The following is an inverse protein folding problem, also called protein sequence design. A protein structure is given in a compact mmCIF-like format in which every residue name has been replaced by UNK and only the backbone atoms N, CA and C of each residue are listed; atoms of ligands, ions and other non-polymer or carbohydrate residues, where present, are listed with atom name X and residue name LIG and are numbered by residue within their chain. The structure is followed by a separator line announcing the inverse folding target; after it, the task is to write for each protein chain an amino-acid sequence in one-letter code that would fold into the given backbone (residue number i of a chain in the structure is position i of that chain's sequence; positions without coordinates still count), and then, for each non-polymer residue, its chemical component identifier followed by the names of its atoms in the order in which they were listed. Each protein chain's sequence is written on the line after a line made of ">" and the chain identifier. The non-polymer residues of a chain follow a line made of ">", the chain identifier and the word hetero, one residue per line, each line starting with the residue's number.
data_IF_331726438544
#
_entry.id   IF_331726438544
#
_cell.length_a   1.000
_cell.length_b   1.000
_cell.length_c   1.000
_cell.angle_alpha   90.00
_cell.angle_beta   90.00
_cell.angle_gamma   90.00
#
_symmetry.space_group_name_H-M   'P 1'
#
loop_
_entity.id
_entity.type
_entity.pdbx_description
1 polymer ?
#
# COMPACT_ATOMS: atom_id res chain seq x y z
N UNK A 1 -10.35 -0.01 5.81
CA UNK A 1 -11.46 1.08 5.64
C UNK A 1 -11.48 1.65 4.42
N UNK A 2 -12.36 2.67 3.98
CA UNK A 2 -12.21 3.45 2.43
C UNK A 2 -12.50 4.64 2.82
N UNK A 3 -13.47 4.93 4.16
CA UNK A 3 -14.33 5.88 4.15
C UNK A 3 -13.79 6.82 5.42
N UNK A 4 -14.46 7.77 6.29
CA UNK A 4 -13.61 8.60 7.06
C UNK A 4 -13.61 7.69 8.43
N UNK A 5 -12.60 8.22 9.20
CA UNK A 5 -12.38 7.80 10.45
C UNK A 5 -13.45 8.49 11.46
N UNK A 6 -14.16 7.69 12.09
CA UNK A 6 -15.03 8.02 13.04
C UNK A 6 -14.59 9.03 13.86
N UNK A 7 -14.94 10.08 14.82
CA UNK A 7 -14.23 11.29 15.83
C UNK A 7 -15.53 11.48 16.94
N UNK A 8 -15.09 11.00 17.64
CA UNK A 8 -15.98 11.10 19.08
C UNK A 8 -15.45 12.44 19.55
N UNK A 9 -16.02 13.30 19.50
CA UNK A 9 -15.55 15.00 19.89
C UNK A 9 -14.89 15.06 21.26
N UNK A 10 -16.42 14.69 22.14
CA UNK A 10 -16.56 14.51 23.68
C UNK A 10 -15.21 13.85 24.32
N UNK A 11 -14.95 12.57 23.69
CA UNK A 11 -14.03 11.44 24.10
C UNK A 11 -12.72 12.08 24.21
N UNK A 12 -12.33 12.63 22.91
CA UNK A 12 -11.56 13.60 22.32
C UNK A 12 -10.87 14.76 23.40
N UNK A 13 -11.99 15.41 23.78
CA UNK A 13 -11.58 16.16 24.90
C UNK A 13 -11.48 15.79 26.55
N UNK A 14 -11.83 14.58 26.61
CA UNK A 14 -11.45 13.64 27.83
C UNK A 14 -10.17 13.44 27.68
N UNK A 15 -9.82 13.02 26.32
CA UNK A 15 -8.11 12.71 26.43
C UNK A 15 -7.35 14.06 26.88
N UNK A 16 -7.63 14.99 25.98
CA UNK A 16 -7.16 16.10 26.10
C UNK A 16 -6.87 16.91 27.80
N UNK A 17 -7.85 16.50 28.31
CA UNK A 17 -8.35 16.70 29.86
C UNK A 17 -7.73 15.62 31.27
N UNK A 18 -7.12 14.55 30.09
CA UNK A 18 -6.56 13.24 30.96
C UNK A 18 -7.60 12.83 31.96
N UNK A 19 -8.95 12.81 31.54
CA UNK A 19 -9.86 11.38 32.18
C UNK A 19 -9.32 10.40 31.21
N UNK A 20 -8.78 10.32 30.31
CA UNK A 20 -8.07 8.67 29.25
C UNK A 20 -6.80 9.07 29.44
N UNK A 21 -6.67 7.71 29.65
CA UNK A 21 -5.00 7.32 29.42
C UNK A 21 -4.82 6.89 27.70
N UNK A 22 -4.03 7.91 27.11
CA UNK A 22 -3.04 7.64 25.83
C UNK A 22 -3.00 6.33 25.62
N UNK A 23 -3.30 5.45 24.37
CA UNK A 23 -2.39 4.31 24.24
C UNK A 23 -3.31 3.02 24.90
N UNK A 24 -4.82 3.26 25.72
CA UNK A 24 -5.11 2.32 26.55
C UNK A 24 -4.41 2.05 27.66
N UNK A 25 -3.82 3.23 28.30
CA UNK A 25 -2.44 2.98 29.28
C UNK A 25 -1.67 2.03 28.71
N UNK A 26 -0.83 1.94 27.89
CA UNK A 26 0.27 1.36 27.70
C UNK A 26 1.79 1.67 28.02
N UNK A 27 1.42 2.77 28.36
CA UNK A 27 2.53 3.70 29.31
C UNK A 27 2.97 4.04 30.30
N UNK A 28 1.79 3.37 30.68
CA UNK A 28 1.64 3.60 32.33
C UNK A 28 3.25 2.99 33.37
N UNK A 29 3.69 2.48 32.89
CA UNK A 29 5.03 1.74 33.81
C UNK A 29 6.07 2.99 33.30
N UNK A 30 5.71 3.97 32.87
CA UNK A 30 6.87 5.11 33.36
C UNK A 30 5.97 6.38 33.54
N UNK A 31 6.48 7.34 34.05
CA UNK A 31 6.06 9.09 33.76
C UNK A 31 6.42 9.35 32.06
N UNK A 32 5.63 9.88 31.81
CA UNK A 32 5.69 10.48 30.27
C UNK A 32 5.65 12.07 30.50
N UNK A 33 4.45 12.39 31.66
CA UNK A 33 4.16 13.49 31.42
C UNK A 33 2.71 13.28 31.29
N UNK A 34 2.08 14.43 31.35
CA UNK A 34 0.61 14.72 31.00
C UNK A 34 0.66 14.65 29.53
N UNK A 35 -1.01 14.25 29.06
CA UNK A 35 -0.82 13.69 27.31
C UNK A 35 -0.90 15.20 26.62
N UNK A 36 -0.28 15.51 25.41
CA UNK A 36 -0.11 16.10 25.06
C UNK A 36 -0.58 15.54 23.19
N UNK A 37 -1.44 16.22 22.80
CA UNK A 37 -2.66 16.21 21.76
C UNK A 37 -1.68 16.16 20.28
N UNK A 38 -1.28 17.12 20.54
CA UNK A 38 0.32 18.18 19.38
C UNK A 38 1.30 17.19 19.12
N UNK A 39 1.70 16.56 20.50
CA UNK A 39 3.22 16.02 20.61
C UNK A 39 2.92 14.79 19.95
N UNK A 40 2.05 14.05 20.76
CA UNK A 40 1.65 12.41 20.63
C UNK A 40 1.01 12.11 19.70
N UNK A 41 -0.33 12.56 18.89
CA UNK A 41 -0.89 12.59 17.80
C UNK A 41 -1.17 12.97 16.51
N UNK A 42 -1.04 14.48 16.45
CA UNK A 42 -0.92 15.41 15.70
C UNK A 42 0.02 15.66 14.65
N UNK A 43 1.78 15.79 15.81
CA UNK A 43 2.60 16.09 14.81
C UNK A 43 3.61 14.65 14.57
N UNK A 44 3.09 13.62 14.83
CA UNK A 44 2.98 12.23 14.76
C UNK A 44 3.02 11.47 13.52
N UNK A 45 1.77 12.24 12.82
CA UNK A 45 0.77 11.98 11.58
C UNK A 45 1.85 11.80 10.59
N UNK A 46 1.58 10.72 9.95
CA UNK A 46 2.81 10.48 9.26
C UNK A 46 2.77 11.13 7.81
N UNK A 47 1.37 12.08 7.65
CA UNK A 47 1.05 12.84 6.64
C UNK A 47 0.07 14.37 6.43
N UNK A 48 0.71 14.46 8.10
CA UNK A 48 0.55 15.91 8.61
C UNK A 48 -1.20 16.15 8.49
N UNK A 49 -1.95 15.50 8.15
CA UNK A 49 -3.31 15.68 7.61
C UNK A 49 -4.16 15.57 8.45
N UNK A 50 -3.84 16.00 10.14
CA UNK A 50 -4.58 16.02 11.13
C UNK A 50 -4.27 17.60 11.86
N UNK A 51 -5.54 18.16 12.31
CA UNK A 51 -5.30 19.58 13.57
C UNK A 51 -6.45 19.72 14.22
N UNK A 52 -6.05 20.71 15.03
CA UNK A 52 -7.32 21.40 16.08
C UNK A 52 -7.90 22.28 15.66
N UNK A 53 -8.93 22.59 15.34
CA UNK A 53 -9.90 23.92 15.41
C UNK A 53 -10.94 24.14 15.99
N UNK A 54 -10.83 25.13 16.90
CA UNK A 54 -11.88 25.12 18.09
C UNK A 54 -11.67 24.55 19.22
N UNK A 55 -10.77 24.05 19.86
CA UNK A 55 -10.97 22.50 20.23
C UNK A 55 -11.24 21.25 20.03
N UNK A 56 -11.72 21.28 18.76
CA UNK A 56 -11.84 19.99 18.04
C UNK A 56 -10.84 19.22 17.20
N UNK A 57 -10.75 18.26 17.57
CA UNK A 57 -9.71 17.42 15.86
C UNK A 57 -10.48 17.09 14.69
N UNK A 58 -9.70 17.46 13.82
CA UNK A 58 -10.19 17.59 12.49
C UNK A 58 -9.38 16.14 11.74
N UNK A 59 -9.45 15.73 10.82
CA UNK A 59 -8.66 14.65 9.79
C UNK A 59 -8.76 14.96 8.41
N UNK A 60 -7.93 15.42 7.69
CA UNK A 60 -8.34 15.02 6.55
C UNK A 60 -8.17 13.32 5.78
N UNK A 61 -9.52 13.00 5.96
CA UNK A 61 -9.66 11.94 5.31
C UNK A 61 -8.55 11.35 4.14
N UNK A 62 -8.60 12.01 3.41
CA UNK A 62 -8.35 12.03 1.81
C UNK A 62 -6.69 11.77 1.89
N UNK A 63 -5.82 12.18 2.33
CA UNK A 63 -4.68 12.43 2.31
C UNK A 63 -4.12 11.33 3.48
N UNK A 64 -5.30 10.55 4.35
CA UNK A 64 -4.75 9.72 5.18
C UNK A 64 -4.17 8.56 4.50
N UNK A 65 -3.04 7.91 5.09
CA UNK A 65 -2.73 6.48 4.74
C UNK A 65 -2.91 5.49 5.79
N UNK A 66 -4.28 5.75 6.56
CA UNK A 66 -4.37 4.61 7.68
C UNK A 66 -3.56 4.34 8.44
N UNK A 67 -2.00 4.54 8.66
CA UNK A 67 -1.08 3.87 9.76
C UNK A 67 -1.60 3.33 10.90
N UNK A 68 -3.19 3.91 11.43
CA UNK A 68 -3.44 3.13 12.81
C UNK A 68 -3.03 4.22 13.79
N UNK A 69 -1.99 4.91 13.67
CA UNK A 69 -1.27 5.85 15.18
C UNK A 69 -2.67 6.23 15.96
N UNK A 70 -3.63 7.13 15.09
CA UNK A 70 -4.06 8.16 16.15
C UNK A 70 -5.31 7.12 16.85
N UNK A 71 -5.74 6.58 15.96
CA UNK A 71 -6.45 5.35 16.47
C UNK A 71 -5.81 4.54 17.89
N UNK A 72 -4.88 3.67 17.30
CA UNK A 72 -4.31 3.29 18.69
C UNK A 72 -3.75 4.03 19.70
N UNK A 73 -3.45 5.39 19.95
CA UNK A 73 -2.99 6.47 20.54
C UNK A 73 -4.76 6.97 21.48
N UNK A 74 -5.86 7.09 20.41
CA UNK A 74 -7.22 7.27 20.79
C UNK A 74 -8.26 6.50 20.98
N UNK A 75 -8.27 5.20 21.15
CA UNK A 75 -8.68 4.53 20.32
C UNK A 75 -10.23 4.28 21.22
N UNK A 76 -10.83 5.10 22.32
CA UNK A 76 -11.94 5.56 22.68
C UNK A 76 -12.57 6.50 21.63
N UNK A 77 -11.85 7.40 21.35
CA UNK A 77 -12.00 8.32 20.73
C UNK A 77 -12.35 8.31 18.98
N UNK A 78 -11.13 7.43 18.83
CA UNK A 78 -11.12 7.46 17.18
C UNK A 78 -11.34 6.05 16.62
N UNK A 79 -12.22 5.71 15.37
CA UNK A 79 -12.51 4.60 15.28
C UNK A 79 -12.48 4.58 13.65
N UNK A 80 -12.24 3.03 13.38
CA UNK A 80 -12.01 2.45 11.93
C UNK A 80 -13.15 3.32 10.81
N UNK A 81 -13.39 3.55 9.87
CA UNK A 81 -14.60 3.87 8.86
C UNK A 81 -15.35 2.48 8.64
N UNK A 82 -16.50 2.74 8.12
CA UNK A 82 -17.47 1.61 7.98
C UNK A 82 -17.40 0.80 6.79
N UNK A 83 -17.09 1.44 5.79
CA UNK A 83 -16.20 0.55 4.15
C UNK A 83 -15.43 0.03 4.32
N UNK A 84 -15.82 -0.98 5.05
CA UNK A 84 -14.44 -2.25 5.13
C UNK A 84 -14.11 -2.71 4.15
N UNK A 85 -13.00 -3.57 4.17
CA UNK A 85 -12.35 -4.44 3.17
C UNK A 85 -10.79 -4.35 3.36
N UNK A 86 -10.05 -5.13 2.76
CA UNK A 86 -8.82 -5.61 3.00
C UNK A 86 -7.99 -5.19 2.04
N UNK A 87 -6.06 -5.13 2.59
CA UNK A 87 -5.51 -5.21 0.61
C UNK A 87 -4.54 -6.12 0.79
N UNK A 88 -4.56 -6.58 -0.34
CA UNK A 88 -3.48 -7.74 -0.61
C UNK A 88 -1.69 -7.69 -1.03
N UNK A 89 -1.07 -8.10 -0.25
CA UNK A 89 0.47 -7.91 -0.45
C UNK A 89 0.77 -9.59 -1.07
N UNK A 90 1.85 -9.31 -1.59
CA UNK A 90 2.19 -10.57 -2.35
C UNK A 90 3.92 -10.53 -2.10
N UNK A 91 4.80 -11.74 -2.36
CA UNK A 91 6.29 -11.73 -2.15
C UNK A 91 6.87 -11.85 -1.11
N UNK A 92 6.78 -11.82 -0.03
CA UNK A 92 6.97 -12.30 1.65
C UNK A 92 7.94 -13.29 1.63
N UNK A 93 9.32 -13.30 1.55
CA UNK A 93 10.34 -14.49 2.46
C UNK A 93 11.39 -14.48 2.72
N UNK A 94 11.35 -15.16 3.65
CA UNK A 94 12.87 -15.50 4.20
C UNK A 94 13.99 -15.50 3.33
N UNK A 95 15.14 -15.34 4.09
CA UNK A 95 16.39 -14.67 3.08
C UNK A 95 16.83 -15.22 2.00
N UNK A 96 16.53 -17.62 2.24
CA UNK A 96 16.93 -18.05 0.77
C UNK A 96 15.89 -17.78 0.16
N UNK A 97 16.57 -18.06 -1.67
CA UNK A 97 17.44 -17.72 -1.90
C UNK A 97 18.21 -16.01 -2.27
N UNK A 98 17.20 -15.45 -2.95
CA UNK A 98 17.65 -14.26 -3.26
C UNK A 98 17.27 -12.98 -2.08
N UNK A 99 17.33 -13.18 -1.14
CA UNK A 99 17.12 -12.22 0.03
C UNK A 99 15.93 -12.24 0.41
N UNK A 100 15.82 -11.47 1.84
CA UNK A 100 14.40 -11.38 2.05
C UNK A 100 13.33 -10.86 1.37
N UNK A 101 12.18 -10.81 1.84
CA UNK A 101 11.28 -9.84 1.26
C UNK A 101 9.95 -9.88 2.07
N UNK A 102 9.24 -8.39 2.45
CA UNK A 102 8.09 -8.27 2.52
C UNK A 102 7.23 -7.84 1.78
N UNK A 103 5.74 -8.49 1.91
CA UNK A 103 4.39 -8.12 1.33
C UNK A 103 4.96 -7.20 -0.03
N UNK A 104 4.54 -7.38 -1.13
CA UNK A 104 4.73 -5.92 -2.30
C UNK A 104 2.84 -5.66 -2.24
N UNK A 105 2.55 -3.93 -2.01
CA UNK A 105 0.93 -4.10 -2.51
C UNK A 105 0.89 -4.41 -3.77
N UNK A 106 0.14 -5.13 -4.39
CA UNK A 106 -1.00 -5.95 -4.98
C UNK A 106 -2.33 -5.26 -5.46
N UNK A 107 -3.26 -5.63 -4.44
CA UNK A 107 -4.71 -5.29 -4.50
C UNK A 107 -4.88 -4.05 -3.11
N UNK A 108 -4.77 -2.44 -3.55
CA UNK A 108 -4.91 -1.88 -2.70
C UNK A 108 -6.24 -1.69 -1.80
N UNK A 109 -7.19 -1.93 -2.10
CA UNK A 109 -8.97 -2.83 -1.60
C UNK A 109 -9.28 -3.18 -1.76
N UNK A 110 -9.97 -4.56 -1.32
CA UNK A 110 -10.73 -5.43 -2.18
C UNK A 110 -11.48 -5.93 -0.79
N UNK A 111 -13.09 -6.44 -0.99
CA UNK A 111 -14.11 -6.33 -0.14
C UNK A 111 -14.03 -7.54 0.25
N UNK A 112 -14.38 -7.81 1.50
CA UNK A 112 -14.10 -9.09 2.83
C UNK A 112 -15.44 -9.35 2.84
N UNK A 113 -16.33 -9.95 1.48
CA UNK A 113 -18.00 -11.03 1.76
C UNK A 113 -17.79 -12.07 1.66
N UNK A 114 -17.96 -12.96 2.35
CA UNK A 114 -18.55 -14.38 1.81
C UNK A 114 -19.49 -14.39 0.76
N UNK A 115 -18.43 -15.36 -0.25
CA UNK A 115 -18.35 -16.54 -0.09
C UNK A 115 -16.35 -15.88 -0.66
N UNK A 116 -15.91 -14.79 -0.78
CA UNK A 116 -14.51 -14.52 -1.06
C UNK A 116 -14.26 -14.85 -2.14
N UNK A 117 -15.38 -14.45 -3.10
CA UNK A 117 -15.07 -14.70 -4.42
C UNK A 117 -13.73 -13.69 -5.06
N UNK A 118 -13.69 -13.03 -4.97
CA UNK A 118 -13.17 -11.72 -5.23
C UNK A 118 -11.63 -11.59 -4.46
N UNK A 119 -11.60 -12.19 -3.74
CA UNK A 119 -9.90 -12.93 -3.26
C UNK A 119 -10.18 -13.89 -3.63
N UNK A 120 -10.51 -14.81 -3.97
CA UNK A 120 -9.86 -16.55 -4.33
C UNK A 120 -9.60 -15.99 -5.82
N UNK A 121 -10.24 -15.18 -6.43
CA UNK A 121 -9.47 -15.41 -8.11
C UNK A 121 -8.55 -14.52 -8.15
N UNK A 122 -8.11 -13.44 -7.05
CA UNK A 122 -6.78 -13.14 -7.27
C UNK A 122 -5.81 -14.49 -7.00
N UNK A 123 -5.96 -14.74 -6.06
CA UNK A 123 -5.48 -16.78 -5.26
C UNK A 123 -5.05 -16.83 -6.59
N UNK A 124 -6.23 -17.44 -7.05
CA UNK A 124 -6.42 -18.51 -8.50
C UNK A 124 -5.18 -17.99 -9.42
N UNK A 125 -5.60 -16.77 -9.83
CA UNK A 125 -4.45 -16.05 -10.88
C UNK A 125 -2.91 -16.05 -11.07
N UNK A 126 -2.75 -15.72 -9.45
CA UNK A 126 -1.31 -15.97 -9.26
C UNK A 126 -0.72 -17.43 -9.08
N UNK A 127 -1.67 -18.35 -8.59
CA UNK A 127 -1.32 -19.95 -8.74
C UNK A 127 -1.57 -20.36 -9.78
N UNK A 128 -1.93 -20.17 -11.01
CA UNK A 128 -2.33 -20.13 -12.29
C UNK A 128 -0.77 -20.13 -13.00
N UNK A 129 -0.38 -18.88 -12.75
CA UNK A 129 0.89 -17.97 -13.25
C UNK A 129 2.11 -18.92 -12.96
N UNK A 130 1.97 -18.85 -10.95
CA UNK A 130 3.47 -19.34 -10.71
C UNK A 130 3.95 -20.77 -10.55
N UNK A 131 2.36 -21.68 -10.78
CA UNK A 131 2.95 -23.16 -10.99
C UNK A 131 3.07 -23.19 -12.08
N UNK A 132 3.18 -22.35 -13.43
CA UNK A 132 3.24 -22.35 -15.02
C UNK A 132 4.88 -22.01 -14.75
N UNK A 133 5.19 -21.05 -14.19
CA UNK A 133 6.45 -20.27 -14.65
C UNK A 133 7.22 -20.22 -13.62
N UNK A 134 6.86 -20.91 -12.61
CA UNK A 134 7.79 -21.07 -11.26
C UNK A 134 9.08 -21.96 -11.36
N UNK A 135 10.00 -21.44 -11.60
CA UNK A 135 11.39 -22.37 -11.20
C UNK A 135 11.08 -23.64 -10.29
N UNK A 136 11.77 -24.77 -10.00
CA UNK A 136 12.03 -25.08 -9.32
C UNK A 136 12.57 -25.00 -7.81
N UNK A 137 11.53 -24.80 -6.86
CA UNK A 137 11.75 -24.12 -5.57
C UNK A 137 12.09 -22.98 -5.23
N UNK A 138 11.40 -22.39 -6.48
CA UNK A 138 11.56 -21.00 -6.57
C UNK A 138 10.17 -19.88 -5.83
N UNK A 139 10.74 -19.22 -5.12
CA UNK A 139 9.23 -18.75 -4.18
C UNK A 139 8.50 -17.39 -4.98
N UNK A 140 7.20 -17.25 -5.12
CA UNK A 140 6.11 -16.11 -5.65
C UNK A 140 6.92 -14.94 -5.71
N UNK A 141 7.73 -14.52 -4.37
CA UNK A 141 8.75 -13.10 -4.63
C UNK A 141 9.81 -13.03 -5.10
N UNK A 142 10.52 -14.26 -5.76
CA UNK A 142 11.44 -14.39 -6.38
C UNK A 142 11.47 -14.58 -7.96
N UNK A 143 10.10 -14.82 -8.29
CA UNK A 143 9.54 -15.15 -9.50
C UNK A 143 8.88 -13.62 -10.13
N UNK A 144 8.40 -12.54 -8.81
CA UNK A 144 8.32 -11.42 -9.19
C UNK A 144 9.60 -10.54 -9.67
N UNK A 145 10.59 -10.42 -8.81
CA UNK A 145 11.95 -10.43 -9.04
C UNK A 145 12.42 -10.61 -10.66
N UNK A 146 12.10 -11.74 -10.60
CA UNK A 146 13.07 -12.21 -12.07
C UNK A 146 12.07 -11.77 -13.59
N UNK A 147 10.52 -12.00 -13.50
CA UNK A 147 9.84 -11.55 -14.23
C UNK A 147 9.67 -10.41 -14.51
N UNK A 148 9.68 -9.41 -13.39
CA UNK A 148 8.79 -7.80 -13.04
C UNK A 148 7.06 -7.80 -12.43
N UNK A 149 7.52 -6.96 -11.66
CA UNK A 149 5.88 -7.04 -11.12
C UNK A 149 4.77 -6.44 -12.26
N UNK A 150 5.03 -6.35 -13.58
CA UNK A 150 4.57 -5.95 -14.39
C UNK A 150 3.46 -7.39 -14.84
N UNK A 151 4.30 -8.77 -14.55
CA UNK A 151 3.91 -9.43 -15.29
C UNK A 151 2.93 -10.70 -14.19
N UNK A 152 2.89 -9.76 -12.98
CA UNK A 152 2.45 -10.24 -12.03
C UNK A 152 0.45 -9.63 -12.07
N UNK A 153 1.05 -8.14 -12.30
CA UNK A 153 -0.68 -7.69 -12.50
C UNK A 153 -1.30 -7.74 -14.05
N UNK A 154 -0.91 -8.42 -14.77
CA UNK A 154 -1.02 -8.79 -16.02
C UNK A 154 -1.76 -10.20 -15.84
N UNK A 155 -0.94 -11.06 -14.71
CA UNK A 155 -1.69 -11.84 -14.68
C UNK A 155 -2.69 -12.13 -13.84
N UNK A 156 -3.18 -11.13 -12.74
CA UNK A 156 -4.08 -11.09 -12.04
C UNK A 156 -5.20 -9.78 -12.57
N UNK A 157 -5.10 -9.89 -14.04
CA UNK A 157 -6.01 -8.32 -14.77
C UNK A 157 -6.31 -6.76 -13.65
N UNK A 158 -4.81 -6.69 -12.91
CA UNK A 158 -4.61 -5.56 -12.15
C UNK A 158 -4.48 -4.12 -12.64
N UNK A 159 -4.72 -3.28 -12.85
CA UNK A 159 -3.90 -2.26 -14.08
C UNK A 159 -2.91 -1.45 -12.98
N UNK A 160 -1.86 -1.24 -13.49
CA UNK A 160 -0.89 -0.43 -12.88
C UNK A 160 -1.10 0.70 -12.20
N UNK A 161 -1.44 0.95 -10.58
CA UNK A 161 -1.49 2.46 -10.59
C UNK A 161 -0.41 2.85 -9.77
N UNK A 162 -0.47 4.14 -8.73
CA UNK A 162 0.89 4.74 -8.89
C UNK A 162 0.90 4.18 -7.15
N UNK A 163 0.36 3.43 -6.70
CA UNK A 163 0.18 2.80 -5.17
C UNK A 163 1.07 1.18 -5.21
N UNK A 164 1.07 1.18 -6.33
CA UNK A 164 2.04 -0.26 -6.27
C UNK A 164 3.50 0.19 -6.68
N UNK A 165 3.90 1.38 -6.21
CA UNK A 165 5.22 1.58 -6.03
C UNK A 165 5.40 2.34 -4.93
N UNK A 166 6.55 2.49 -4.06
CA UNK A 166 7.42 3.35 -3.39
C UNK A 166 7.47 4.88 -4.21
N UNK A 167 8.99 4.23 -5.15
CA UNK A 167 9.01 5.54 -6.12
C UNK A 167 8.94 4.71 -7.82
N UNK A 168 8.69 5.76 -8.80
CA UNK A 168 9.29 5.40 -9.67
C UNK A 168 10.72 5.18 -10.12
N UNK A 169 10.76 4.41 -10.97
CA UNK A 169 12.23 3.74 -11.51
C UNK A 169 12.92 5.05 -12.20
N UNK A 170 14.49 5.08 -11.82
CA UNK A 170 14.64 5.98 -12.10
C UNK A 170 15.98 5.25 -13.14
N UNK A 171 15.99 4.10 -13.36
CA UNK A 171 16.55 3.78 -14.17
C UNK A 171 16.01 3.77 -15.93
N UNK A 172 16.73 4.38 -16.95
CA UNK A 172 15.51 4.59 -18.54
C UNK A 172 15.50 3.20 -19.31
N UNK A 173 15.89 2.02 -18.75
CA UNK A 173 15.94 0.71 -19.51
C UNK A 173 14.27 0.43 -19.50
N UNK A 174 13.69 1.51 -20.28
CA UNK A 174 12.13 1.01 -20.26
C UNK A 174 11.44 -0.17 -21.66
N UNK A 175 11.20 -0.93 -20.99
CA UNK A 175 10.52 -1.81 -21.97
C UNK A 175 9.07 -1.58 -22.27
N UNK A 176 8.83 -1.42 -23.73
CA UNK A 176 7.74 -1.86 -24.78
C UNK A 176 7.48 -2.89 -25.13
N UNK A 177 5.85 -2.52 -25.39
CA UNK A 177 5.25 -4.06 -26.25
C UNK A 177 5.46 -3.51 -27.67
N UNK A 178 5.52 -4.64 -28.50
CA UNK A 178 5.90 -4.02 -29.81
C UNK A 178 4.77 -3.08 -30.54
N UNK A 179 3.48 -3.84 -29.88
CA UNK A 179 2.21 -3.14 -30.28
C UNK A 179 1.89 -1.89 -29.94
N UNK A 180 2.79 -1.35 -28.76
CA UNK A 180 2.37 0.57 -28.69
C UNK A 180 3.41 1.16 -29.22
N UNK A 181 4.36 0.23 -30.10
CA UNK A 181 5.35 1.41 -30.91
C UNK A 181 5.04 1.54 -32.53
N UNK A 182 4.54 2.58 -32.66
CA UNK A 182 3.78 3.16 -34.31
C UNK A 182 5.31 2.61 -34.93
N UNK A 183 4.56 1.30 -36.06
CA UNK A 183 5.78 0.85 -36.84
C UNK A 183 6.37 -0.97 -36.51
N UNK A 184 6.16 -1.37 -34.89
CA UNK A 184 7.01 -2.04 -34.94
C UNK A 184 8.22 -2.27 -34.58
N UNK A 185 8.56 -3.48 -34.70
CA UNK A 185 9.98 -3.98 -34.50
C UNK A 185 10.63 -3.97 -36.30
N UNK A 186 9.42 -4.69 -36.90
CA UNK A 186 10.37 -5.49 -38.65
C UNK A 186 10.68 -3.97 -39.09
N UNK A 187 12.58 -3.74 -39.57
CA UNK A 187 13.07 -2.91 -39.99
C UNK A 187 13.84 -3.43 -41.13
N UNK A 188 13.95 -2.53 -42.04
CA UNK A 188 14.56 -2.98 -43.22
C UNK A 188 16.44 -1.75 -42.82
N UNK A 189 17.26 -2.07 -42.66
CA UNK A 189 18.53 -1.14 -42.77
C UNK A 189 18.76 -0.42 -44.07
N UNK A 190 18.25 -1.20 -44.74
CA UNK A 190 18.31 -0.41 -46.66
C UNK A 190 17.37 1.23 -46.53
N UNK A 191 16.23 0.72 -46.04
CA UNK A 191 15.22 1.83 -46.25
C UNK A 191 15.96 3.04 -45.11
N UNK A 192 16.48 2.73 -43.96
CA UNK A 192 17.14 3.89 -43.04
C UNK A 192 18.13 4.49 -43.77
N UNK A 193 19.01 3.51 -44.49
CA UNK A 193 20.26 4.03 -45.13
C UNK A 193 20.18 5.04 -46.31
N UNK A 194 18.72 4.84 -46.75
CA UNK A 194 18.43 6.29 -47.77
C UNK A 194 18.58 7.73 -47.65
N UNK A 195 18.22 7.57 -46.00
CA UNK A 195 18.13 8.94 -45.65
C UNK A 195 19.96 9.20 -44.82
N UNK A 196 20.49 8.65 -44.48
CA UNK A 196 21.46 8.70 -43.52
C UNK A 196 22.45 7.95 -43.82
N UNK A 197 23.57 8.14 -44.63
CA UNK A 197 25.08 7.84 -45.35
C UNK A 197 25.60 7.38 -44.24
N UNK A 198 26.73 5.99 -44.69
CA UNK A 198 27.40 5.74 -43.28
C UNK A 198 28.61 6.44 -42.74
#
# INVERSE_FOLDING_TARGET
>A
WKDDIKIDQEVVAGYVGGEFPPNGGAHSGRDWGAFDIQKEVIGLCPTECMWMDGGKLKIDNKECTRCMHCINVMPRALHIGDDRGVTILAGAKAPILDGAQMGSLLVPFIKVEEPYDEIKEVIECIWDWWMEEGKNRERLGELMKRQGFQRLLEATNIKPMAQHVQEPRHTPYIFWKEDEVEGGWNRDINAFRKDHQR
#
